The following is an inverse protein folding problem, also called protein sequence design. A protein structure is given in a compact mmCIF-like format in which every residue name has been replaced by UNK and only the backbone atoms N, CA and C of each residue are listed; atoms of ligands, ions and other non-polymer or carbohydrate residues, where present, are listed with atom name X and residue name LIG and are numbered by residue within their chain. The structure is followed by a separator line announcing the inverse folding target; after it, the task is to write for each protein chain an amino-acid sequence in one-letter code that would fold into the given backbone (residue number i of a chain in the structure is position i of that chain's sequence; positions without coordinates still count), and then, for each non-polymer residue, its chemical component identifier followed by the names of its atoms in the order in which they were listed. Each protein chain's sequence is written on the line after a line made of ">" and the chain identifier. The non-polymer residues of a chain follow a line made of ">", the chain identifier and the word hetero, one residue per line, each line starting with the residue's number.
data_IF_522356765784
#
_entry.id   IF_522356765784
#
_cell.length_a   1.000
_cell.length_b   1.000
_cell.length_c   1.000
_cell.angle_alpha   90.00
_cell.angle_beta   90.00
_cell.angle_gamma   90.00
#
_symmetry.space_group_name_H-M   'P 1'
#
loop_
_entity.id
_entity.type
_entity.pdbx_description
1 polymer ?
#
# COMPACT_ATOMS: atom_id res chain seq x y z
N UNK A 1 18.03 28.54 17.26
CA UNK A 1 18.81 27.51 16.77
C UNK A 1 18.65 26.63 17.67
N UNK A 2 17.77 25.15 18.04
CA UNK A 2 17.14 23.67 18.43
C UNK A 2 18.43 23.08 18.02
N UNK A 3 18.83 22.82 19.51
CA UNK A 3 20.09 21.67 19.33
C UNK A 3 19.31 20.66 19.44
N UNK A 4 19.20 19.30 18.13
CA UNK A 4 18.49 18.23 18.33
C UNK A 4 19.73 16.96 18.03
N UNK A 5 20.84 17.47 18.72
CA UNK A 5 22.17 16.44 18.25
C UNK A 5 22.87 16.56 19.47
N UNK A 6 22.44 15.73 20.50
CA UNK A 6 23.01 14.63 21.46
C UNK A 6 22.30 14.27 22.78
N UNK A 7 22.47 12.71 22.52
CA UNK A 7 21.61 11.95 23.51
C UNK A 7 21.08 10.74 22.81
N UNK A 8 21.61 9.55 21.81
CA UNK A 8 22.31 8.32 22.89
C UNK A 8 24.02 8.09 21.99
N UNK A 9 24.71 8.09 21.90
CA UNK A 9 25.79 7.47 21.99
C UNK A 9 25.84 6.24 21.64
N UNK A 10 26.31 5.08 21.16
CA UNK A 10 26.25 3.37 20.72
C UNK A 10 24.93 2.63 20.76
N UNK A 11 24.02 2.26 20.26
CA UNK A 11 23.33 1.01 19.67
C UNK A 11 23.65 0.63 17.94
N UNK A 12 24.48 0.42 17.48
CA UNK A 12 24.89 0.52 16.02
C UNK A 12 24.66 -1.37 16.22
N UNK A 13 24.59 -2.53 16.99
CA UNK A 13 24.65 -3.54 17.38
C UNK A 13 23.38 -4.45 16.97
N UNK A 14 22.38 -3.77 17.92
CA UNK A 14 21.39 -4.43 18.32
C UNK A 14 20.07 -3.65 17.07
N UNK A 15 20.00 -2.66 16.78
CA UNK A 15 19.47 -1.75 15.83
C UNK A 15 19.08 -2.51 14.71
N UNK A 16 19.95 -2.91 14.23
CA UNK A 16 19.86 -4.28 12.71
C UNK A 16 18.87 -5.14 13.29
N UNK A 17 19.26 -5.64 14.07
CA UNK A 17 18.09 -6.79 14.79
C UNK A 17 17.14 -6.77 15.33
N UNK A 18 16.79 -5.29 15.79
CA UNK A 18 15.41 -5.04 16.32
C UNK A 18 14.71 -4.43 15.39
N UNK A 19 15.38 -3.78 13.96
CA UNK A 19 14.78 -3.36 12.80
C UNK A 19 14.48 -4.55 12.00
N UNK A 20 15.50 -5.97 12.41
CA UNK A 20 14.69 -6.94 11.69
C UNK A 20 13.70 -7.95 12.04
N UNK A 21 13.66 -7.49 13.19
CA UNK A 21 12.17 -8.30 14.15
C UNK A 21 11.04 -7.50 13.91
N UNK A 22 11.19 -6.12 14.05
CA UNK A 22 9.91 -5.49 13.99
C UNK A 22 9.76 -5.14 12.61
N UNK A 23 10.54 -5.57 11.57
CA UNK A 23 9.95 -5.49 10.31
C UNK A 23 9.47 -7.20 9.76
N UNK A 24 10.15 -8.16 10.36
CA UNK A 24 9.36 -9.60 10.35
C UNK A 24 7.53 -9.49 11.28
N UNK A 25 7.86 -8.46 12.65
CA UNK A 25 6.31 -8.92 12.90
C UNK A 25 5.35 -8.13 12.14
N UNK A 26 6.13 -6.67 11.43
CA UNK A 26 5.08 -6.06 10.49
C UNK A 26 5.05 -6.70 9.51
N UNK A 27 5.52 -7.73 8.61
CA UNK A 27 5.51 -8.89 7.39
C UNK A 27 4.46 -9.82 7.74
N UNK A 28 4.49 -10.50 9.24
CA UNK A 28 3.23 -11.27 9.77
C UNK A 28 1.87 -10.91 10.16
N UNK A 29 1.64 -9.10 10.58
CA UNK A 29 1.27 -9.15 10.06
C UNK A 29 -0.10 -8.41 9.55
N UNK A 30 0.91 -7.86 8.59
CA UNK A 30 0.44 -8.39 7.12
C UNK A 30 -0.08 -8.99 6.62
N UNK A 31 0.80 -10.16 6.12
CA UNK A 31 0.26 -11.59 5.33
C UNK A 31 -1.10 -12.15 6.57
N UNK A 32 -1.27 -12.05 7.41
CA UNK A 32 -2.37 -12.40 8.43
C UNK A 32 -3.79 -11.68 8.02
N UNK A 33 -3.49 -10.30 7.49
CA UNK A 33 -4.47 -9.52 6.66
C UNK A 33 -4.71 -9.94 5.49
N UNK A 34 -3.71 -10.24 4.92
CA UNK A 34 -3.70 -10.53 3.30
C UNK A 34 -4.61 -12.14 3.16
N UNK A 35 -4.66 -12.69 4.15
CA UNK A 35 -5.34 -14.25 4.33
C UNK A 35 -6.92 -13.93 4.01
N UNK A 36 -7.32 -12.77 4.63
CA UNK A 36 -8.20 -12.91 4.93
C UNK A 36 -8.81 -11.46 4.05
N UNK A 37 -8.48 -10.23 3.83
CA UNK A 37 -8.71 -9.53 2.97
C UNK A 37 -7.74 -9.04 1.45
N UNK A 38 -8.31 -8.69 0.79
CA UNK A 38 -7.83 -8.01 -0.22
C UNK A 38 -7.56 -6.62 -0.33
N UNK A 39 -6.91 -5.42 -0.86
CA UNK A 39 -6.77 -4.34 -1.05
C UNK A 39 -7.28 -4.27 -2.36
N UNK A 40 -7.99 -3.21 -2.00
CA UNK A 40 -9.03 -2.30 -3.22
C UNK A 40 -8.26 -0.68 -3.58
N UNK A 41 -7.68 -0.62 -4.54
CA UNK A 41 -6.80 0.65 -4.49
C UNK A 41 -6.87 1.70 -5.68
N UNK A 42 -7.93 2.71 -5.00
CA UNK A 42 -7.85 3.72 -5.56
C UNK A 42 -7.02 4.98 -6.91
N UNK A 43 -6.84 4.95 -8.06
CA UNK A 43 -5.94 6.12 -8.45
C UNK A 43 -6.45 6.35 -9.88
N UNK A 44 -5.36 7.70 -10.04
CA UNK A 44 -6.11 8.00 -11.28
C UNK A 44 -4.79 8.39 -12.34
N UNK A 45 -5.10 7.56 -13.34
CA UNK A 45 -3.53 6.94 -13.92
C UNK A 45 -2.72 8.30 -14.90
N UNK A 46 -3.51 9.08 -15.08
CA UNK A 46 -3.39 11.29 -15.80
C UNK A 46 -2.67 11.42 -14.42
N UNK A 47 -2.28 10.75 -13.08
CA UNK A 47 -1.08 11.67 -11.79
C UNK A 47 -0.31 11.04 -11.87
N UNK A 48 0.85 11.95 -12.14
CA UNK A 48 1.77 11.30 -11.38
C UNK A 48 2.60 11.10 -10.01
N UNK A 49 1.84 11.43 -9.41
CA UNK A 49 1.91 11.10 -8.09
C UNK A 49 1.39 10.14 -7.95
N UNK A 50 0.27 9.42 -7.82
CA UNK A 50 -0.69 8.29 -8.21
C UNK A 50 -0.11 6.88 -8.88
N UNK A 51 0.97 7.62 -9.88
CA UNK A 51 1.59 6.78 -10.62
C UNK A 51 3.02 6.31 -10.21
N UNK A 52 3.88 7.18 -9.02
CA UNK A 52 4.88 6.82 -8.37
C UNK A 52 3.93 5.80 -7.00
N UNK A 53 3.13 5.89 -6.35
CA UNK A 53 2.15 4.96 -5.70
C UNK A 53 1.82 3.71 -5.98
N UNK A 54 1.75 3.68 -7.14
CA UNK A 54 1.41 2.36 -8.17
C UNK A 54 2.46 1.60 -7.82
N UNK A 55 4.31 1.72 -8.70
CA UNK A 55 5.14 1.08 -8.19
C UNK A 55 5.49 0.46 -6.76
N UNK A 56 5.08 1.65 -5.64
CA UNK A 56 5.10 0.84 -4.38
C UNK A 56 4.45 -0.21 -4.33
N UNK A 57 2.73 -0.19 -4.53
CA UNK A 57 1.70 -1.16 -4.79
C UNK A 57 2.37 -2.28 -5.41
N UNK A 58 2.79 -2.50 -7.16
CA UNK A 58 3.70 -3.49 -7.51
C UNK A 58 4.43 -4.01 -6.67
N UNK A 59 5.49 -3.54 -6.26
CA UNK A 59 6.53 -3.87 -4.98
C UNK A 59 6.42 -4.99 -4.17
N UNK A 60 4.51 -4.27 -3.26
CA UNK A 60 4.60 -4.85 -1.79
C UNK A 60 3.24 -6.03 -2.61
N UNK A 61 3.09 -6.35 -3.55
CA UNK A 61 2.01 -7.40 -3.71
C UNK A 61 3.04 -8.12 -4.55
N UNK A 62 4.52 -8.22 -4.85
CA UNK A 62 5.30 -9.32 -4.76
C UNK A 62 6.26 -9.65 -4.15
N UNK A 63 6.11 -8.59 -2.89
CA UNK A 63 6.37 -8.72 -1.35
C UNK A 63 5.92 -9.87 -0.04
N UNK A 64 4.68 -9.89 -0.32
CA UNK A 64 4.05 -10.01 0.63
C UNK A 64 2.94 -10.84 0.24
N UNK A 65 2.26 -11.34 -1.29
CA UNK A 65 1.67 -12.14 -1.42
C UNK A 65 0.30 -11.20 -1.59
N UNK A 66 -0.47 -9.89 -1.62
CA UNK A 66 -1.24 -9.53 -1.40
C UNK A 66 -2.13 -9.20 -2.39
N UNK A 67 -3.40 -9.87 -2.51
CA UNK A 67 -4.54 -9.49 -3.42
C UNK A 67 -5.31 -7.74 -3.08
N UNK A 68 -4.06 -7.24 -4.32
CA UNK A 68 -4.45 -5.81 -4.53
C UNK A 68 -5.42 -5.61 -5.60
N UNK A 69 -6.69 -5.43 -6.02
CA UNK A 69 -7.60 -4.93 -7.04
C UNK A 69 -7.20 -3.49 -7.47
N UNK A 70 -6.39 -3.19 -8.30
CA UNK A 70 -6.25 -1.59 -8.51
C UNK A 70 -7.25 -0.88 -9.38
N UNK A 71 -8.07 0.02 -9.22
CA UNK A 71 -9.28 0.63 -9.74
C UNK A 71 -8.99 2.16 -9.80
N UNK A 72 -8.94 2.36 -11.34
CA UNK A 72 -8.43 3.62 -12.18
C UNK A 72 -10.07 4.42 -12.28
N UNK A 73 -9.68 5.68 -11.41
CA UNK A 73 -11.09 6.13 -11.13
C UNK A 73 -11.26 7.41 -12.70
N UNK A 74 -9.73 7.63 -13.22
CA UNK A 74 -10.05 8.50 -14.27
C UNK A 74 -10.36 7.60 -16.00
N UNK A 75 -10.19 6.36 -15.32
CA UNK A 75 -10.23 5.37 -16.98
C UNK A 75 -8.91 4.78 -17.41
N UNK A 76 -8.07 5.80 -17.06
CA UNK A 76 -6.37 5.35 -17.35
C UNK A 76 -5.77 4.66 -16.46
N UNK A 77 -5.38 3.48 -17.31
CA UNK A 77 -4.44 1.96 -17.08
C UNK A 77 -3.14 2.26 -16.46
N UNK A 78 -2.42 2.65 -15.35
CA UNK A 78 -1.05 2.59 -15.38
C UNK A 78 -0.35 0.95 -15.86
N UNK A 79 0.88 1.45 -16.86
CA UNK A 79 1.19 -0.12 -17.11
C UNK A 79 2.08 -0.57 -16.59
N UNK A 80 2.06 -0.48 -15.06
CA UNK A 80 2.52 -1.09 -13.67
C UNK A 80 1.31 -1.79 -13.10
N UNK A 81 -0.15 -1.75 -13.55
CA UNK A 81 -1.12 -2.26 -13.13
C UNK A 81 -1.96 -2.48 -14.18
N UNK A 82 -1.64 -3.61 -14.82
CA UNK A 82 -2.32 -3.92 -16.41
C UNK A 82 -3.70 -4.74 -15.58
N UNK A 83 -3.97 -4.65 -14.45
CA UNK A 83 -5.02 -5.63 -14.08
C UNK A 83 -5.85 -4.54 -13.47
N UNK A 84 -5.77 -3.50 -13.68
CA UNK A 84 -6.68 -2.23 -13.50
C UNK A 84 -8.20 -2.19 -13.69
N UNK A 85 -8.71 -2.46 -13.04
CA UNK A 85 -10.20 -2.21 -13.40
C UNK A 85 -10.42 -0.86 -13.24
N UNK A 86 -11.53 -0.15 -14.51
CA UNK A 86 -12.13 1.02 -14.56
C UNK A 86 -13.02 1.49 -13.18
N UNK A 87 -13.09 2.13 -12.71
CA UNK A 87 -14.28 2.48 -11.88
C UNK A 87 -15.52 2.58 -12.11
N UNK A 88 -16.53 2.35 -11.80
CA UNK A 88 -18.23 1.94 -11.95
C UNK A 88 -18.56 2.31 -10.88
N UNK A 89 -18.59 3.52 -10.00
CA UNK A 89 -18.74 3.19 -8.81
C UNK A 89 -18.59 2.98 -7.84
N UNK A 90 -17.67 2.00 -8.04
CA UNK A 90 -16.93 1.57 -6.47
C UNK A 90 -16.65 2.43 -5.14
N UNK A 91 -15.55 3.68 -6.08
CA UNK A 91 -15.43 4.41 -4.95
C UNK A 91 -16.24 5.94 -4.14
N UNK A 92 -17.12 5.55 -5.54
CA UNK A 92 -18.22 6.66 -4.80
C UNK A 92 -19.05 5.78 -3.40
N UNK A 93 -18.99 4.30 -3.81
CA UNK A 93 -19.78 3.68 -2.89
C UNK A 93 -19.13 3.77 -1.69
N UNK A 94 -17.67 2.91 -1.75
CA UNK A 94 -17.03 3.57 -0.67
C UNK A 94 -16.46 5.05 0.02
N UNK A 95 -16.97 6.01 -0.37
CA UNK A 95 -16.95 6.92 0.00
C UNK A 95 -15.18 7.72 -0.16
N UNK A 96 -14.65 6.93 -0.88
CA UNK A 96 -13.42 7.10 -1.76
C UNK A 96 -13.35 8.99 -2.47
N UNK A 97 -13.69 10.31 -1.59
CA UNK A 97 -13.05 11.28 -2.11
C UNK A 97 -11.44 12.25 -2.69
N UNK A 98 -10.71 11.15 -2.36
CA UNK A 98 -9.55 11.81 -2.31
C UNK A 98 -8.21 10.79 -2.88
N UNK A 99 -7.56 10.63 -3.64
CA UNK A 99 -6.80 9.85 -4.67
C UNK A 99 -5.53 10.12 -4.21
N UNK A 100 -4.73 9.21 -4.04
CA UNK A 100 -4.83 7.96 -4.37
C UNK A 100 -5.16 7.50 -3.11
N UNK A 101 -5.88 6.38 -3.02
CA UNK A 101 -6.58 5.76 -1.80
C UNK A 101 -6.37 4.15 -1.51
N UNK A 102 -6.64 3.71 -0.32
CA UNK A 102 -6.38 2.09 -0.38
C UNK A 102 -7.75 1.99 0.86
N UNK A 103 -8.69 0.67 0.70
CA UNK A 103 -9.92 0.00 1.05
C UNK A 103 -9.38 -1.15 1.49
N UNK A 104 -9.70 -2.07 2.49
CA UNK A 104 -9.48 -3.53 2.93
C UNK A 104 -11.05 -3.74 2.48
N UNK A 105 -10.78 -4.69 1.56
CA UNK A 105 -12.26 -5.51 1.43
C UNK A 105 -12.09 -6.72 1.71
N UNK A 106 -12.90 -7.46 2.12
CA UNK A 106 -13.33 -9.42 2.40
C UNK A 106 -13.69 -9.90 0.95
N UNK A 107 -12.90 -10.53 0.45
CA UNK A 107 -13.11 -11.19 -0.89
C UNK A 107 -13.57 -12.36 -0.87
N UNK A 108 -14.41 -13.09 0.40
CA UNK A 108 -15.96 -13.63 0.76
C UNK A 108 -16.82 -13.41 0.64
N UNK A 109 -17.17 -11.98 0.40
CA UNK A 109 -18.35 -11.17 0.37
C UNK A 109 -18.84 -10.66 -1.32
N UNK A 110 -17.47 -10.85 -2.08
CA UNK A 110 -17.88 -10.56 -3.46
C UNK A 110 -18.76 -11.52 -4.60
#
# INVERSE_FOLDING_TARGET
>A
ELDYNLQYSHYNGTVRNQLAADQAQQRQAIAKLAEHYGIMFFYRGQDPIDGQLAQVINGFRDTYGLSVIPVSVDGVINPLLPDSRTDQGQAQRLGVKYFPAMMLVDPKQG
#
